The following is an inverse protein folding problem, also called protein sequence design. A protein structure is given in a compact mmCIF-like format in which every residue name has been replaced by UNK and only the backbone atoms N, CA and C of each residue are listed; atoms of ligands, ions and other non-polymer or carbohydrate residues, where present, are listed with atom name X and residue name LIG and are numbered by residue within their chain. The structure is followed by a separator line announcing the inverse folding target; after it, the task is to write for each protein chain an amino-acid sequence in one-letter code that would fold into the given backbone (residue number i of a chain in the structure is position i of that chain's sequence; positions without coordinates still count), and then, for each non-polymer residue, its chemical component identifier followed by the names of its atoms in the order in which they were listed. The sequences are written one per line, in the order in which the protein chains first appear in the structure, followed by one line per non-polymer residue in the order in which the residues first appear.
data_IF_455897463706
#
_entry.id   IF_455897463706
#
_cell.length_a   1.000
_cell.length_b   1.000
_cell.length_c   1.000
_cell.angle_alpha   90.00
_cell.angle_beta   90.00
_cell.angle_gamma   90.00
#
_symmetry.space_group_name_H-M   'P 1'
#
loop_
_entity.id
_entity.type
_entity.pdbx_description
1 polymer ?
#
# COMPACT_ATOMS: atom_id res chain seq x y z
N UNK A 1 -73.10 0.52 46.78
CA UNK A 1 -72.30 0.90 45.14
C UNK A 1 -71.15 2.23 45.85
N UNK A 2 -70.18 2.57 45.97
CA UNK A 2 -69.67 4.01 46.03
C UNK A 2 -68.48 3.51 44.92
N UNK A 3 -68.43 4.89 44.62
CA UNK A 3 -67.76 5.08 43.12
C UNK A 3 -66.53 5.47 43.45
N UNK A 4 -65.60 5.01 42.16
CA UNK A 4 -64.02 4.97 42.06
C UNK A 4 -63.41 6.24 42.50
N UNK A 5 -62.46 6.90 43.14
CA UNK A 5 -61.70 8.15 43.50
C UNK A 5 -61.06 8.14 42.19
N UNK A 6 -61.19 9.38 41.38
CA UNK A 6 -60.65 9.86 39.92
C UNK A 6 -58.77 9.66 40.69
N UNK A 7 -57.63 9.16 40.12
CA UNK A 7 -56.54 9.25 40.35
C UNK A 7 -55.90 10.15 39.24
N UNK A 8 -55.56 11.45 40.20
CA UNK A 8 -54.37 12.86 39.00
C UNK A 8 -53.13 12.54 38.94
N UNK A 9 -53.19 12.04 37.52
CA UNK A 9 -51.26 11.85 37.37
C UNK A 9 -50.74 13.17 37.64
N UNK A 10 -49.45 12.34 38.25
CA UNK A 10 -47.93 12.86 38.74
C UNK A 10 -47.66 14.25 37.56
N UNK A 11 -47.24 15.18 38.59
CA UNK A 11 -46.73 16.49 37.51
C UNK A 11 -45.27 16.17 37.35
N UNK A 12 -44.49 15.76 36.12
CA UNK A 12 -43.24 15.46 35.37
C UNK A 12 -42.48 17.21 35.71
N UNK A 13 -41.70 17.48 35.98
CA UNK A 13 -40.76 18.02 36.15
C UNK A 13 -39.75 18.65 35.03
N UNK A 14 -40.17 19.43 33.88
CA UNK A 14 -39.32 19.74 32.79
C UNK A 14 -38.47 20.56 32.88
N UNK A 15 -37.39 20.59 33.32
CA UNK A 15 -36.25 21.65 33.26
C UNK A 15 -35.76 22.67 31.96
N UNK A 16 -36.69 23.75 31.92
CA UNK A 16 -35.92 24.44 30.76
C UNK A 16 -34.64 25.17 31.10
N UNK A 17 -34.01 25.28 29.86
CA UNK A 17 -33.03 25.90 29.69
C UNK A 17 -33.58 27.30 29.41
N UNK A 18 -32.28 28.48 29.78
CA UNK A 18 -33.02 29.93 29.82
C UNK A 18 -32.50 30.30 27.64
N UNK A 19 -33.70 30.44 27.48
CA UNK A 19 -33.72 30.95 26.14
C UNK A 19 -34.23 33.04 26.24
N UNK A 20 -32.80 33.77 26.03
CA UNK A 20 -33.52 35.01 25.90
C UNK A 20 -33.77 35.45 24.38
N UNK A 21 -34.85 36.00 24.66
CA UNK A 21 -35.14 36.69 23.55
C UNK A 21 -35.10 38.16 23.72
N UNK A 22 -35.12 39.12 22.86
CA UNK A 22 -35.47 39.35 21.30
C UNK A 22 -35.44 41.44 21.36
N UNK A 23 -35.09 41.48 20.29
CA UNK A 23 -35.80 42.91 20.11
C UNK A 23 -35.04 44.47 20.43
N UNK A 24 -35.46 45.89 20.15
CA UNK A 24 -36.20 46.19 18.85
C UNK A 24 -34.64 46.91 17.84
N UNK A 25 -34.82 47.29 16.34
CA UNK A 25 -34.28 48.41 15.49
C UNK A 25 -35.34 49.37 15.58
N UNK A 26 -34.68 50.71 15.59
CA UNK A 26 -34.31 51.25 14.40
C UNK A 26 -33.15 52.54 14.08
N UNK A 27 -33.06 52.95 12.75
CA UNK A 27 -33.00 54.36 12.16
C UNK A 27 -31.98 55.26 11.88
N UNK A 28 -31.57 55.01 11.19
CA UNK A 28 -30.57 56.24 10.52
C UNK A 28 -29.22 57.08 10.80
N UNK A 29 -28.37 56.84 9.32
CA UNK A 29 -27.58 57.75 8.97
C UNK A 29 -27.54 59.71 9.29
N UNK A 30 -26.06 60.09 9.45
CA UNK A 30 -25.50 60.44 8.43
C UNK A 30 -23.74 60.29 9.03
N UNK A 31 -22.86 59.77 8.38
CA UNK A 31 -21.61 60.48 7.50
C UNK A 31 -20.25 61.16 8.92
N UNK A 32 -19.45 60.57 9.23
CA UNK A 32 -18.50 61.36 9.40
C UNK A 32 -17.03 60.52 9.18
N UNK A 33 -16.14 61.24 8.38
CA UNK A 33 -14.46 61.33 8.44
C UNK A 33 -14.10 59.84 9.15
N UNK A 34 -13.69 58.95 7.76
CA UNK A 34 -12.03 58.29 7.78
C UNK A 34 -10.83 58.89 8.49
N UNK A 35 -10.39 57.89 9.37
CA UNK A 35 -9.15 58.32 9.99
C UNK A 35 -8.35 57.70 9.14
N UNK A 36 -7.02 58.72 8.70
CA UNK A 36 -6.08 58.19 8.01
C UNK A 36 -5.20 57.44 8.91
N UNK A 37 -4.45 56.83 8.01
CA UNK A 37 -3.88 55.57 9.10
C UNK A 37 -2.40 56.19 9.11
N UNK A 38 -1.65 56.65 10.32
CA UNK A 38 -0.16 56.58 11.14
C UNK A 38 0.21 55.74 10.31
N UNK A 39 1.76 56.79 9.59
CA UNK A 39 2.97 56.22 9.02
C UNK A 39 3.40 55.35 10.52
N UNK A 40 3.78 53.68 9.72
CA UNK A 40 4.68 52.95 11.01
C UNK A 40 6.02 53.41 10.74
N UNK A 41 6.70 53.45 12.11
CA UNK A 41 8.39 53.69 11.94
C UNK A 41 8.81 53.00 11.40
N UNK A 42 10.04 52.80 10.06
CA UNK A 42 10.60 52.30 9.18
C UNK A 42 12.27 51.58 9.93
N UNK A 43 11.78 49.96 10.73
CA UNK A 43 12.86 49.66 11.20
C UNK A 43 13.92 49.34 10.41
N UNK A 44 15.41 50.32 10.07
CA UNK A 44 16.25 49.49 9.80
C UNK A 44 16.75 48.27 9.65
N UNK A 45 16.84 47.83 8.11
CA UNK A 45 17.55 46.08 7.92
C UNK A 45 19.26 46.30 8.33
N UNK A 46 19.19 45.22 9.05
CA UNK A 46 20.39 44.75 9.55
C UNK A 46 21.13 44.36 7.53
N UNK A 47 22.49 44.86 8.01
CA UNK A 47 23.27 45.18 6.41
C UNK A 47 23.37 43.56 6.93
N UNK A 48 23.24 42.61 5.64
CA UNK A 48 23.48 40.99 5.46
C UNK A 48 25.40 41.78 4.69
N UNK A 49 26.13 40.30 5.69
CA UNK A 49 27.71 40.98 5.01
C UNK A 49 27.07 39.93 3.48
N UNK A 50 28.12 40.31 2.57
CA UNK A 50 28.35 40.01 0.99
C UNK A 50 29.22 38.72 1.20
N UNK A 51 28.46 37.54 1.07
CA UNK A 51 29.28 36.18 0.77
C UNK A 51 30.30 36.44 -0.32
N UNK A 52 31.34 36.32 0.03
CA UNK A 52 32.58 35.99 -1.11
C UNK A 52 32.20 34.94 -1.69
N UNK A 53 32.21 34.73 -2.90
CA UNK A 53 32.23 33.11 -3.74
C UNK A 53 33.55 32.83 -3.00
N UNK A 54 33.70 31.78 -2.19
CA UNK A 54 34.60 30.70 -1.34
C UNK A 54 34.76 29.94 -3.00
N UNK A 55 36.41 30.24 -3.67
CA UNK A 55 37.02 29.25 -4.51
C UNK A 55 37.35 28.57 -4.11
N UNK A 56 37.10 26.96 -5.12
CA UNK A 56 37.97 25.97 -4.19
C UNK A 56 39.06 25.94 -4.72
N UNK A 57 40.06 25.05 -3.88
CA UNK A 57 41.32 25.20 -3.91
C UNK A 57 41.63 24.64 -5.14
N UNK A 58 42.41 25.33 -5.83
CA UNK A 58 43.26 24.85 -6.88
C UNK A 58 44.58 23.80 -6.67
N UNK A 59 44.23 22.39 -6.78
CA UNK A 59 45.31 21.32 -6.38
C UNK A 59 45.69 21.47 -8.03
N UNK A 60 47.32 22.34 -7.81
CA UNK A 60 48.11 22.17 -8.76
C UNK A 60 48.46 20.36 -9.04
N UNK A 61 48.00 19.86 -9.82
CA UNK A 61 48.28 18.48 -10.17
C UNK A 61 48.90 18.70 -11.48
N UNK A 62 50.54 18.28 -11.52
CA UNK A 62 50.91 18.28 -13.03
C UNK A 62 50.43 17.28 -13.96
N UNK A 63 50.48 17.77 -15.41
CA UNK A 63 49.84 16.80 -16.54
C UNK A 63 50.32 15.54 -16.30
N UNK A 64 50.03 14.52 -15.88
CA UNK A 64 50.36 12.96 -16.14
C UNK A 64 50.07 12.82 -18.08
N UNK A 65 51.38 13.38 -18.42
CA UNK A 65 51.20 13.29 -19.92
C UNK A 65 50.55 11.32 -20.16
N UNK A 66 49.65 10.98 -21.40
CA UNK A 66 49.38 9.72 -21.02
C UNK A 66 50.14 8.68 -22.05
N UNK A 67 50.64 8.17 -20.72
CA UNK A 67 51.56 6.78 -21.90
C UNK A 67 50.73 5.57 -22.06
N UNK A 68 50.47 5.54 -23.71
CA UNK A 68 50.01 4.70 -24.44
C UNK A 68 50.41 3.03 -23.78
N UNK A 69 50.03 2.35 -23.13
CA UNK A 69 50.58 1.11 -23.07
C UNK A 69 49.68 0.74 -24.16
N UNK A 70 50.02 0.06 -25.01
CA UNK A 70 49.43 -1.23 -26.02
C UNK A 70 49.72 -2.55 -25.39
N UNK A 71 49.11 -3.04 -25.68
CA UNK A 71 49.51 -4.64 -26.03
C UNK A 71 47.95 -5.29 -25.32
N UNK A 72 47.29 -6.70 -25.72
CA UNK A 72 47.68 -7.66 -27.36
C UNK A 72 46.39 -7.72 -27.41
N UNK A 73 46.36 -7.74 -28.79
CA UNK A 73 45.00 -8.69 -29.68
C UNK A 73 45.00 -10.14 -28.98
N UNK A 74 44.10 -10.47 -28.80
CA UNK A 74 43.27 -12.12 -28.56
C UNK A 74 43.56 -12.87 -29.99
N UNK A 75 44.73 -13.78 -30.07
CA UNK A 75 45.00 -14.71 -31.08
C UNK A 75 43.54 -15.69 -30.71
N UNK A 76 43.32 -15.89 -32.03
CA UNK A 76 42.27 -17.15 -32.49
C UNK A 76 43.24 -18.11 -32.22
N UNK A 77 42.55 -19.02 -31.16
CA UNK A 77 42.81 -20.14 -30.90
C UNK A 77 41.71 -21.15 -31.79
N UNK A 78 42.21 -22.41 -32.35
CA UNK A 78 41.56 -23.00 -33.39
C UNK A 78 40.75 -24.35 -32.82
N UNK A 79 39.54 -24.35 -33.93
CA UNK A 79 38.50 -25.42 -33.61
C UNK A 79 39.04 -26.78 -33.40
N UNK A 80 38.46 -27.70 -32.72
CA UNK A 80 38.77 -29.14 -32.92
C UNK A 80 37.56 -29.38 -33.30
N UNK A 81 38.26 -30.43 -34.58
CA UNK A 81 38.01 -31.51 -35.75
C UNK A 81 36.72 -32.68 -35.15
N UNK A 82 35.59 -32.72 -35.68
CA UNK A 82 35.00 -34.15 -36.18
C UNK A 82 35.41 -35.31 -35.25
N UNK A 83 34.29 -35.39 -34.27
CA UNK A 83 34.41 -37.38 -34.09
C UNK A 83 33.01 -37.89 -34.44
N UNK A 84 32.44 -37.94 -35.56
CA UNK A 84 31.51 -38.68 -35.51
C UNK A 84 31.81 -40.32 -34.94
N UNK A 85 30.80 -40.94 -34.71
CA UNK A 85 30.35 -42.58 -34.59
C UNK A 85 29.00 -42.62 -35.15
N UNK A 86 28.72 -43.19 -36.58
CA UNK A 86 27.83 -43.89 -36.71
C UNK A 86 27.16 -45.66 -36.12
N UNK A 87 26.40 -45.91 -35.96
CA UNK A 87 25.39 -46.79 -35.22
C UNK A 87 25.88 -48.48 -35.01
N UNK A 88 24.87 -48.90 -33.82
CA UNK A 88 25.04 -49.97 -33.29
C UNK A 88 23.59 -50.54 -33.21
N UNK A 89 23.09 -51.45 -34.18
CA UNK A 89 22.15 -51.87 -33.38
C UNK A 89 22.68 -53.58 -32.06
N UNK A 90 21.21 -53.56 -31.32
CA UNK A 90 20.81 -54.87 -30.68
C UNK A 90 22.01 -55.11 -29.24
N UNK A 91 20.76 -55.30 -28.23
CA UNK A 91 20.85 -56.73 -27.91
C UNK A 91 19.69 -56.48 -26.24
N UNK A 92 18.82 -57.31 -26.24
CA UNK A 92 17.78 -57.36 -24.84
C UNK A 92 18.55 -58.77 -24.13
N UNK A 93 18.72 -58.76 -23.06
CA UNK A 93 17.90 -59.31 -22.08
C UNK A 93 18.23 -58.83 -20.71
N UNK A 94 17.79 -60.10 -19.47
CA UNK A 94 16.36 -60.55 -19.71
C UNK A 94 15.20 -60.12 -18.43
N UNK A 95 14.25 -60.70 -18.16
CA UNK A 95 12.80 -60.38 -16.91
C UNK A 95 13.12 -60.77 -16.12
N UNK A 96 13.78 -60.24 -14.71
CA UNK A 96 12.95 -61.05 -13.23
C UNK A 96 12.09 -61.19 -12.85
N UNK A 97 11.73 -62.13 -12.46
CA UNK A 97 10.76 -62.72 -12.33
C UNK A 97 9.88 -62.34 -11.12
N UNK A 98 8.37 -62.57 -10.94
CA UNK A 98 7.30 -61.84 -10.00
C UNK A 98 7.79 -62.05 -8.12
N UNK A 99 7.54 -61.70 -7.28
CA UNK A 99 7.42 -61.56 -6.17
C UNK A 99 5.80 -61.99 -5.61
N UNK A 100 5.05 -62.51 -5.20
CA UNK A 100 4.01 -62.11 -4.54
C UNK A 100 4.72 -61.55 -3.67
N UNK A 101 3.51 -60.06 -3.73
CA UNK A 101 3.20 -59.18 -2.60
C UNK A 101 1.59 -59.57 -1.95
N UNK A 102 2.12 -59.78 -0.70
CA UNK A 102 0.80 -60.36 0.29
C UNK A 102 -0.22 -59.13 0.17
N UNK A 103 -1.97 -59.55 0.01
CA UNK A 103 -2.64 -58.75 -0.32
C UNK A 103 -2.90 -57.59 0.84
N UNK A 104 -2.99 -56.83 0.45
CA UNK A 104 -3.06 -55.08 1.32
C UNK A 104 -4.30 -55.56 2.22
N UNK A 105 -3.88 -55.27 3.45
CA UNK A 105 -4.99 -55.09 4.64
C UNK A 105 -5.72 -53.94 4.11
N UNK A 106 -6.96 -54.29 4.30
CA UNK A 106 -8.20 -53.19 4.37
C UNK A 106 -7.55 -51.87 5.44
N UNK A 107 -7.68 -50.96 5.32
CA UNK A 107 -7.35 -49.90 6.45
C UNK A 107 -9.02 -49.44 6.86
N UNK A 108 -9.04 -50.19 7.92
CA UNK A 108 -10.64 -49.85 8.29
C UNK A 108 -10.60 -48.23 8.48
N UNK A 109 -11.94 -47.55 8.08
CA UNK A 109 -11.97 -46.20 7.56
C UNK A 109 -11.70 -45.84 9.05
N UNK A 110 -10.83 -44.80 9.61
CA UNK A 110 -11.17 -43.58 10.94
C UNK A 110 -12.13 -43.54 11.14
N UNK A 111 -12.79 -43.36 11.88
CA UNK A 111 -13.90 -42.32 11.91
C UNK A 111 -13.40 -41.07 11.47
N UNK A 112 -14.36 -40.33 10.38
CA UNK A 112 -14.06 -39.16 9.88
C UNK A 112 -14.68 -37.63 11.24
N UNK A 113 -13.89 -37.31 11.37
CA UNK A 113 -14.18 -35.95 12.12
C UNK A 113 -15.36 -35.93 11.66
N UNK A 114 -16.32 -35.24 12.64
CA UNK A 114 -17.62 -35.08 11.50
C UNK A 114 -17.66 -33.42 12.37
N UNK A 115 -16.63 -32.50 11.47
CA UNK A 115 -16.40 -31.22 11.83
C UNK A 115 -17.16 -30.50 10.73
N UNK A 116 -18.64 -30.00 10.96
CA UNK A 116 -19.45 -29.30 10.43
C UNK A 116 -19.47 -28.05 11.23
N UNK A 117 -18.57 -27.70 12.18
CA UNK A 117 -18.33 -26.19 13.03
C UNK A 117 -18.64 -25.51 11.73
N UNK A 118 -19.79 -24.98 11.39
CA UNK A 118 -19.74 -24.08 9.91
C UNK A 118 -19.76 -22.79 10.92
N UNK A 119 -18.45 -21.94 10.88
CA UNK A 119 -18.11 -20.57 11.21
C UNK A 119 -19.01 -19.75 10.95
N UNK A 120 -19.91 -19.39 12.19
CA UNK A 120 -21.11 -18.65 12.38
C UNK A 120 -20.48 -17.35 11.50
N UNK A 121 -19.57 -16.79 11.33
CA UNK A 121 -18.81 -16.01 10.49
C UNK A 121 -18.83 -15.96 9.06
N UNK A 122 -18.42 -16.88 8.94
CA UNK A 122 -18.75 -17.10 7.28
C UNK A 122 -19.56 -16.45 6.28
N UNK A 123 -20.65 -15.64 6.61
CA UNK A 123 -21.60 -15.32 5.78
C UNK A 123 -21.28 -13.98 6.21
N UNK A 124 -19.89 -13.44 6.95
CA UNK A 124 -19.89 -11.94 6.76
C UNK A 124 -20.25 -10.75 5.67
N UNK A 125 -21.08 -9.82 5.51
CA UNK A 125 -20.73 -9.40 3.94
C UNK A 125 -19.35 -9.21 3.76
N UNK A 126 -18.87 -9.23 2.64
CA UNK A 126 -17.55 -8.61 2.06
C UNK A 126 -18.09 -7.27 1.31
N UNK A 127 -17.59 -6.28 1.45
CA UNK A 127 -17.32 -4.85 0.78
C UNK A 127 -17.00 -4.89 -0.95
N UNK A 128 -17.93 -4.71 -1.70
CA UNK A 128 -17.77 -4.78 -2.80
C UNK A 128 -16.47 -3.78 -3.30
N UNK A 129 -15.68 -4.75 -4.26
CA UNK A 129 -14.49 -4.22 -4.68
C UNK A 129 -13.36 -3.75 -3.65
N UNK A 130 -13.38 -4.20 -2.40
CA UNK A 130 -12.54 -4.34 -1.39
C UNK A 130 -11.39 -5.10 -1.73
N UNK A 131 -10.02 -4.15 -1.95
CA UNK A 131 -8.77 -4.87 -2.02
C UNK A 131 -8.29 -5.67 -0.80
N UNK A 132 -7.33 -6.59 -0.63
CA UNK A 132 -7.00 -7.03 0.63
C UNK A 132 -6.09 -6.30 0.85
N UNK A 133 -5.29 -6.28 2.11
CA UNK A 133 -4.80 -5.70 3.41
C UNK A 133 -5.20 -4.26 3.85
N UNK A 134 -4.26 -3.40 5.09
CA UNK A 134 -4.84 -2.85 5.32
C UNK A 134 -4.24 -1.16 4.39
N UNK A 135 -3.45 -1.12 3.55
CA UNK A 135 -2.44 0.03 3.03
C UNK A 135 -1.70 0.26 4.31
N UNK A 136 -0.86 -0.46 5.05
CA UNK A 136 0.35 -0.85 5.83
C UNK A 136 -0.07 0.06 6.99
N UNK A 137 -1.00 0.09 7.68
CA UNK A 137 -2.17 -0.14 8.88
C UNK A 137 -1.04 -1.11 9.89
N UNK A 138 -1.61 -2.39 9.21
CA UNK A 138 -1.41 -3.70 10.18
C UNK A 138 -0.09 -4.12 9.18
N UNK A 139 0.10 -5.48 10.09
CA UNK A 139 0.92 -6.72 9.26
C UNK A 139 0.61 -8.37 9.48
N UNK A 140 1.46 -9.01 9.24
CA UNK A 140 1.64 -10.41 9.47
C UNK A 140 -0.24 -11.16 9.00
N UNK A 141 -1.01 -11.33 9.29
CA UNK A 141 -2.04 -12.87 9.40
C UNK A 141 -3.18 -11.44 9.64
N UNK A 142 -2.81 -10.49 10.20
CA UNK A 142 -3.68 -9.53 10.61
C UNK A 142 -4.07 -8.43 9.37
N UNK A 143 -2.95 -7.82 8.65
CA UNK A 143 -3.12 -7.52 7.45
C UNK A 143 -3.71 -7.58 6.12
N UNK A 144 -3.28 -9.36 6.37
CA UNK A 144 -4.07 -10.28 5.40
C UNK A 144 -5.32 -10.31 5.44
N UNK A 145 -5.80 -10.42 6.48
CA UNK A 145 -7.36 -10.47 6.96
C UNK A 145 -7.73 -9.63 6.96
N UNK A 146 -7.05 -7.86 6.75
CA UNK A 146 -7.64 -6.53 6.75
C UNK A 146 -8.17 -6.38 4.96
N UNK A 147 -9.04 -6.11 4.37
CA UNK A 147 -9.55 -4.92 3.39
C UNK A 147 -9.78 -3.91 3.22
N UNK A 148 -9.26 -3.21 1.79
CA UNK A 148 -9.50 -1.64 2.24
C UNK A 148 -10.34 -1.26 0.55
N UNK A 149 -10.73 0.16 0.54
CA UNK A 149 -11.29 0.26 -0.61
C UNK A 149 -11.12 1.97 -0.39
N UNK A 150 -10.86 2.09 -1.92
CA UNK A 150 -11.05 3.76 -2.93
C UNK A 150 -12.29 4.60 -1.88
N UNK A 151 -13.77 3.80 -1.42
CA UNK A 151 -14.94 4.39 -1.29
C UNK A 151 -14.57 5.36 0.31
N UNK A 152 -14.80 5.84 0.40
CA UNK A 152 -14.85 7.01 1.92
C UNK A 152 -15.87 6.12 3.17
N UNK A 153 -15.09 6.47 4.25
CA UNK A 153 -15.51 6.16 5.81
C UNK A 153 -17.25 5.97 5.37
N UNK A 154 -17.69 6.93 5.11
CA UNK A 154 -19.42 7.22 5.54
C UNK A 154 -19.86 6.25 4.55
N UNK A 155 -19.25 5.82 3.66
CA UNK A 155 -19.89 4.90 2.23
C UNK A 155 -20.01 3.52 2.55
N UNK A 156 -18.78 2.98 3.68
CA UNK A 156 -18.79 1.92 3.84
C UNK A 156 -19.66 1.88 5.29
N UNK A 157 -19.89 2.77 5.86
CA UNK A 157 -20.90 2.64 7.09
C UNK A 157 -21.63 2.22 6.47
N UNK A 158 -22.06 2.94 5.83
CA UNK A 158 -23.68 2.93 5.37
C UNK A 158 -24.16 1.24 4.63
N UNK A 159 -23.05 0.70 4.09
CA UNK A 159 -23.06 -0.34 3.55
C UNK A 159 -23.22 -1.23 4.46
N UNK A 160 -22.10 -1.54 5.56
CA UNK A 160 -22.42 -2.21 7.09
C UNK A 160 -23.86 -2.24 7.53
N UNK A 161 -24.38 -1.16 7.74
CA UNK A 161 -25.47 -0.51 8.32
C UNK A 161 -26.86 -1.39 7.59
N UNK A 162 -26.29 -1.78 6.23
CA UNK A 162 -27.30 -2.29 5.65
C UNK A 162 -27.26 -3.91 5.40
N UNK A 163 -26.33 -4.02 5.27
CA UNK A 163 -25.53 -5.59 4.99
C UNK A 163 -25.75 -6.43 6.48
N UNK A 164 -25.31 -5.50 7.39
CA UNK A 164 -25.45 -6.69 8.74
C UNK A 164 -26.60 -7.19 9.11
N UNK A 165 -27.99 -6.20 9.17
CA UNK A 165 -29.17 -6.90 9.64
C UNK A 165 -29.70 -7.94 8.42
N UNK A 166 -29.48 -7.77 7.32
CA UNK A 166 -30.13 -8.69 6.38
C UNK A 166 -29.73 -10.19 6.62
N UNK A 167 -28.30 -10.18 6.76
CA UNK A 167 -27.51 -11.42 7.37
C UNK A 167 -27.43 -12.17 8.36
N UNK A 168 -28.86 -11.27 9.65
CA UNK A 168 -28.62 -11.84 10.91
C UNK A 168 -27.81 -11.05 12.01
N UNK A 169 -26.86 -10.76 11.37
CA UNK A 169 -25.91 -9.84 12.90
C UNK A 169 -26.02 -8.84 12.94
N UNK A 170 -26.01 -8.52 14.37
CA UNK A 170 -26.05 -7.75 15.94
C UNK A 170 -24.89 -6.83 15.42
N UNK A 171 -25.49 -5.75 15.24
CA UNK A 171 -23.84 -5.10 15.13
C UNK A 171 -24.52 -3.81 16.25
N UNK A 172 -23.53 -3.77 16.97
CA UNK A 172 -23.39 -2.65 18.39
C UNK A 172 -22.40 -1.41 18.21
N UNK A 173 -22.95 -0.14 17.96
CA UNK A 173 -22.07 0.34 17.87
C UNK A 173 -20.79 0.60 19.13
N UNK A 174 -19.18 1.01 19.32
CA UNK A 174 -18.42 1.03 20.27
C UNK A 174 -18.01 2.54 20.39
N UNK A 175 -17.27 2.49 19.35
CA UNK A 175 -16.54 3.67 18.62
C UNK A 175 -17.37 4.54 17.33
N UNK A 176 -17.61 6.19 17.72
CA UNK A 176 -17.94 6.70 16.67
C UNK A 176 -17.20 8.08 16.42
N UNK A 177 -15.74 7.65 15.83
CA UNK A 177 -14.89 9.00 15.65
C UNK A 177 -14.77 9.04 14.10
N UNK A 178 -14.56 10.14 13.96
CA UNK A 178 -14.27 11.11 12.59
C UNK A 178 -13.72 10.02 11.73
N UNK A 179 -12.49 9.83 11.89
CA UNK A 179 -11.58 8.24 11.33
C UNK A 179 -11.53 6.97 11.63
N UNK A 180 -12.18 6.55 12.61
CA UNK A 180 -12.02 5.09 13.57
C UNK A 180 -13.89 5.16 13.57
N UNK A 181 -14.84 3.92 13.08
CA UNK A 181 -15.65 3.36 13.33
C UNK A 181 -15.91 1.96 14.55
N UNK A 182 -16.08 1.54 15.35
CA UNK A 182 -15.79 0.35 15.26
C UNK A 182 -17.29 -0.29 15.87
N UNK A 183 -17.83 -1.42 15.31
CA UNK A 183 -19.10 -2.20 15.53
C UNK A 183 -18.33 -3.60 16.61
N UNK A 184 -19.18 -3.67 17.46
CA UNK A 184 -19.60 -5.76 17.92
C UNK A 184 -20.30 -6.09 17.39
N UNK A 185 -19.82 -6.77 16.29
CA UNK A 185 -20.68 -7.78 15.37
C UNK A 185 -21.02 -9.10 16.15
N UNK A 186 -22.02 -9.74 16.03
CA UNK A 186 -22.22 -10.72 16.50
C UNK A 186 -23.89 -11.71 15.99
N UNK A 187 -23.96 -13.06 15.75
CA UNK A 187 -24.74 -13.93 15.34
C UNK A 187 -25.08 -14.40 16.45
N UNK A 188 -26.63 -14.58 16.71
CA UNK A 188 -27.16 -15.45 18.01
C UNK A 188 -26.32 -16.51 17.95
N UNK A 189 -25.72 -16.70 19.62
CA UNK A 189 -25.26 -17.67 19.60
C UNK A 189 -23.67 -17.77 19.34
N UNK A 190 -22.80 -16.96 18.89
CA UNK A 190 -21.79 -17.08 18.03
C UNK A 190 -20.76 -15.89 19.42
N UNK A 191 -19.43 -16.38 19.72
CA UNK A 191 -18.60 -15.14 20.20
C UNK A 191 -18.86 -14.04 18.92
N UNK A 192 -18.84 -12.68 19.80
CA UNK A 192 -18.62 -11.45 19.05
C UNK A 192 -17.20 -10.85 18.48
N UNK A 193 -17.36 -10.18 17.25
CA UNK A 193 -16.11 -10.13 16.91
C UNK A 193 -16.04 -8.19 16.35
N UNK A 194 -15.20 -7.70 16.05
CA UNK A 194 -15.21 -6.20 16.39
C UNK A 194 -14.73 -6.07 14.70
N UNK A 195 -15.97 -5.39 13.86
CA UNK A 195 -15.23 -4.62 12.73
C UNK A 195 -15.03 -3.58 13.05
N UNK A 196 -13.90 -3.00 12.29
CA UNK A 196 -13.08 -1.62 12.25
C UNK A 196 -12.92 -1.52 10.87
N UNK A 197 -13.76 0.01 10.96
CA UNK A 197 -13.67 0.86 10.11
C UNK A 197 -12.86 1.83 10.09
N UNK A 198 -12.31 2.36 9.04
CA UNK A 198 -11.09 3.13 9.57
C UNK A 198 -10.55 3.76 8.34
N UNK A 199 -10.55 5.74 8.16
CA UNK A 199 -10.01 6.09 6.77
C UNK A 199 -8.23 6.14 7.14
N UNK A 200 -7.93 6.31 6.41
CA UNK A 200 -6.36 5.96 5.78
C UNK A 200 -6.18 6.58 4.49
N UNK A 201 -5.04 7.94 4.58
CA UNK A 201 -5.08 8.56 3.54
C UNK A 201 -6.32 8.31 2.39
N UNK A 202 -7.80 8.67 2.55
CA UNK A 202 -8.38 8.55 1.30
C UNK A 202 -9.14 7.42 1.55
N UNK A 203 -8.14 6.35 2.18
CA UNK A 203 -8.86 5.22 1.48
C UNK A 203 -9.55 4.57 2.71
N UNK A 204 -10.28 3.50 2.96
CA UNK A 204 -11.49 3.10 3.99
C UNK A 204 -10.59 1.77 4.08
N UNK A 205 -10.03 1.32 5.23
CA UNK A 205 -9.50 -0.13 5.66
C UNK A 205 -10.45 -0.79 6.96
N UNK A 206 -10.85 -2.07 6.21
CA UNK A 206 -12.31 -2.72 6.67
C UNK A 206 -11.32 -3.89 7.44
N UNK A 207 -11.62 -3.98 8.92
CA UNK A 207 -10.74 -5.25 9.52
C UNK A 207 -12.06 -5.68 10.37
N UNK A 208 -12.26 -7.23 10.08
CA UNK A 208 -13.17 -8.14 11.20
C UNK A 208 -11.69 -8.73 12.53
N UNK A 209 -11.91 -8.45 13.35
CA UNK A 209 -11.14 -9.14 14.42
C UNK A 209 -11.27 -9.07 15.81
N UNK A 210 -11.06 -10.53 16.61
CA UNK A 210 -11.13 -11.06 17.74
C UNK A 210 -11.43 -10.03 18.91
N UNK A 211 -10.65 -9.24 18.65
CA UNK A 211 -10.30 -8.52 19.86
C UNK A 211 -10.44 -6.85 19.15
N UNK A 212 -11.04 -6.32 20.49
CA UNK A 212 -11.56 -4.63 19.73
C UNK A 212 -10.06 -3.77 20.24
N UNK A 213 -10.10 -3.02 19.30
CA UNK A 213 -9.08 -1.61 19.05
C UNK A 213 -9.48 -0.74 18.97
N UNK A 214 -9.47 0.09 20.40
CA UNK A 214 -10.55 1.20 20.64
C UNK A 214 -9.89 2.39 19.92
N UNK A 215 -8.82 2.86 19.61
CA UNK A 215 -8.34 3.88 19.46
C UNK A 215 -7.32 3.67 17.78
N UNK A 216 -6.84 4.80 16.91
CA UNK A 216 -6.32 4.68 15.98
C UNK A 216 -4.73 4.46 16.49
N UNK A 217 -4.52 5.57 17.59
CA UNK A 217 -3.05 5.02 18.15
C UNK A 217 -2.42 4.17 18.09
N UNK A 218 -3.26 3.28 18.59
CA UNK A 218 -3.12 1.50 19.58
C UNK A 218 -2.84 0.67 17.95
N UNK A 219 -3.69 1.43 16.83
CA UNK A 219 -3.21 0.56 15.19
C UNK A 219 -2.01 1.19 15.32
N UNK A 220 -1.58 2.18 15.42
CA UNK A 220 -0.56 3.01 14.93
C UNK A 220 0.75 2.33 15.58
N UNK A 221 0.37 1.70 16.89
CA UNK A 221 1.24 1.15 17.46
C UNK A 221 1.59 -0.17 17.05
N UNK A 222 0.51 -0.73 15.76
CA UNK A 222 0.84 -2.44 15.07
C UNK A 222 1.25 -2.10 13.81
N UNK A 223 1.43 -0.50 13.70
CA UNK A 223 2.28 -0.58 11.62
C UNK A 223 3.69 -1.29 12.47
N UNK A 224 3.61 -2.25 11.70
CA UNK A 224 4.67 -2.97 11.59
C UNK A 224 5.22 -3.21 10.38
N UNK A 225 5.69 -1.52 9.48
CA UNK A 225 6.04 -1.44 8.45
C UNK A 225 7.58 -0.63 9.05
N UNK A 226 8.43 -1.28 8.51
CA UNK A 226 9.73 -0.29 9.47
C UNK A 226 9.66 1.37 8.85
N UNK A 227 10.76 1.97 10.06
CA UNK A 227 10.84 3.17 9.70
C UNK A 227 11.07 3.22 7.87
N UNK A 228 12.38 2.42 7.84
CA UNK A 228 12.77 2.51 6.42
C UNK A 228 11.44 2.30 5.30
N UNK A 229 10.99 1.43 5.31
CA UNK A 229 9.72 1.17 4.90
C UNK A 229 8.47 2.20 4.64
N UNK A 230 8.49 2.59 5.57
CA UNK A 230 8.10 4.19 5.63
C UNK A 230 7.98 5.65 5.09
N UNK A 231 9.44 4.98 4.95
CA UNK A 231 10.26 6.27 4.61
C UNK A 231 10.41 5.83 3.04
N UNK A 232 10.49 5.06 2.37
CA UNK A 232 10.30 4.50 1.02
C UNK A 232 8.75 4.70 0.43
N UNK A 233 7.69 4.16 0.59
CA UNK A 233 6.62 4.55 0.24
C UNK A 233 6.06 5.70 0.67
N UNK A 234 5.87 6.53 1.73
CA UNK A 234 5.70 7.80 1.86
C UNK A 234 6.45 9.02 1.55
N UNK A 235 7.80 8.57 1.64
CA UNK A 235 8.45 9.80 1.29
C UNK A 235 9.54 9.55 -0.10
N UNK A 236 9.32 8.68 -0.44
CA UNK A 236 10.48 8.70 -2.18
C UNK A 236 8.90 8.00 -3.38
N UNK A 237 8.02 7.26 -2.95
CA UNK A 237 7.36 6.90 -3.82
C UNK A 237 5.97 7.90 -3.70
N UNK A 238 5.11 7.82 -2.99
CA UNK A 238 4.03 8.80 -3.17
C UNK A 238 4.19 10.37 -3.35
N UNK A 239 5.44 10.96 -3.12
CA UNK A 239 6.05 11.92 -3.90
C UNK A 239 5.99 12.20 -5.45
N UNK A 240 7.12 11.28 -5.89
CA UNK A 240 6.91 10.96 -7.02
C UNK A 240 5.85 10.43 -8.36
N UNK A 241 4.55 10.08 -7.62
CA UNK A 241 3.41 9.38 -8.08
C UNK A 241 2.80 10.40 -7.99
N UNK A 242 2.75 11.89 -7.37
CA UNK A 242 1.88 12.95 -7.06
C UNK A 242 2.61 14.07 -8.38
N UNK A 243 3.55 13.91 -8.81
CA UNK A 243 4.18 14.92 -9.38
C UNK A 243 4.29 15.46 -10.73
N UNK A 244 3.17 16.52 -10.14
CA UNK A 244 2.44 17.20 -11.76
C UNK A 244 3.87 17.65 -13.15
N UNK A 245 5.04 17.34 -12.67
CA UNK A 245 6.38 17.39 -13.76
C UNK A 245 6.43 15.97 -14.27
N UNK A 246 6.11 14.86 -13.33
CA UNK A 246 6.46 13.46 -14.35
C UNK A 246 5.44 12.88 -15.10
N UNK A 247 4.02 13.63 -14.17
CA UNK A 247 3.12 13.13 -15.39
C UNK A 247 2.38 11.60 -14.58
N UNK A 248 3.10 10.88 -14.16
CA UNK A 248 2.90 9.73 -13.84
C UNK A 248 1.16 9.33 -13.80
N UNK A 249 1.14 8.28 -14.14
CA UNK A 249 -0.58 7.84 -14.04
C UNK A 249 -0.84 6.37 -13.15
N UNK A 250 -1.67 6.11 -12.88
CA UNK A 250 -1.88 4.63 -12.73
C UNK A 250 -1.82 3.79 -13.56
N UNK A 251 -1.72 2.60 -13.29
CA UNK A 251 -1.85 1.60 -14.38
C UNK A 251 -2.69 1.08 -14.68
N UNK A 252 -3.47 0.89 -15.68
CA UNK A 252 -4.45 -0.24 -15.92
C UNK A 252 -4.17 -1.61 -16.05
N UNK A 253 -5.17 -2.51 -16.12
CA UNK A 253 -5.08 -3.71 -16.62
C UNK A 253 -4.74 -3.97 -18.16
N UNK A 254 -4.84 -3.25 -18.90
CA UNK A 254 -4.68 -3.57 -20.21
C UNK A 254 -3.07 -2.93 -20.29
N UNK A 255 -2.66 -1.82 -19.84
CA UNK A 255 -1.04 -1.90 -19.53
C UNK A 255 -0.19 -2.83 -18.90
N UNK A 256 -0.51 -3.42 -18.10
CA UNK A 256 -0.08 -4.23 -17.15
C UNK A 256 0.12 -5.96 -19.01
N UNK A 257 -0.98 -5.90 -19.65
CA UNK A 257 -0.83 -6.74 -20.87
C UNK A 257 0.00 -6.66 -21.44
N UNK A 258 0.25 -5.53 -21.73
CA UNK A 258 1.07 -5.39 -22.54
C UNK A 258 2.93 -5.19 -22.44
N UNK A 259 3.33 -5.59 -20.88
CA UNK A 259 4.31 -5.51 -21.16
C UNK A 259 5.00 -6.72 -21.70
N UNK A 260 6.71 -6.84 -22.18
CA UNK A 260 7.23 -8.35 -22.58
C UNK A 260 6.71 -9.31 -20.89
N UNK A 261 6.64 -10.38 -21.46
CA UNK A 261 6.44 -11.61 -20.53
C UNK A 261 5.66 -11.35 -19.19
N UNK A 262 4.04 -10.40 -19.86
CA UNK A 262 3.31 -10.44 -18.41
C UNK A 262 2.92 -11.14 -17.68
N UNK A 263 3.01 -12.71 -17.77
CA UNK A 263 2.78 -13.80 -16.81
C UNK A 263 4.24 -13.34 -15.93
N UNK A 264 4.98 -13.90 -15.79
CA UNK A 264 5.83 -13.50 -14.58
C UNK A 264 5.73 -11.88 -13.95
N UNK A 265 4.74 -11.60 -14.01
CA UNK A 265 4.52 -10.36 -12.71
C UNK A 265 3.19 -10.59 -12.78
N UNK A 266 2.66 -11.55 -13.38
CA UNK A 266 0.71 -12.57 -12.86
C UNK A 266 0.64 -12.57 -11.32
N UNK A 267 2.04 -13.12 -10.66
CA UNK A 267 1.31 -13.13 -8.89
C UNK A 267 1.43 -11.27 -8.40
N UNK A 268 -0.20 -10.96 -8.38
CA UNK A 268 -0.43 -9.85 -7.26
C UNK A 268 -0.38 -9.63 -6.17
N UNK A 269 0.38 -11.05 -5.03
CA UNK A 269 0.81 -10.91 -4.40
C UNK A 269 2.39 -10.30 -4.10
N UNK A 270 2.92 -10.81 -5.05
CA UNK A 270 4.52 -10.22 -5.29
C UNK A 270 4.95 -9.18 -5.77
N UNK A 271 3.75 -8.53 -6.67
CA UNK A 271 3.86 -7.85 -7.83
C UNK A 271 3.06 -6.92 -7.75
N UNK A 272 3.69 -5.44 -7.19
CA UNK A 272 2.43 -4.12 -7.02
C UNK A 272 3.12 -3.39 -8.28
N UNK A 273 2.25 -2.81 -8.80
CA UNK A 273 2.24 -2.64 -10.59
C UNK A 273 1.44 -0.74 -9.64
N UNK A 274 2.62 -0.01 -9.70
CA UNK A 274 2.26 1.57 -8.87
C UNK A 274 2.28 2.47 -9.67
N UNK A 275 2.68 2.83 -11.12
CA UNK A 275 2.40 3.99 -12.15
C UNK A 275 3.05 4.05 -12.92
N UNK A 276 2.62 4.68 -14.42
CA UNK A 276 2.99 4.29 -15.34
C UNK A 276 3.35 5.69 -15.69
N UNK A 277 4.04 5.90 -16.83
CA UNK A 277 4.27 7.15 -17.70
C UNK A 277 3.57 8.20 -18.56
N UNK A 278 3.11 8.78 -18.75
CA UNK A 278 1.89 9.31 -19.42
C UNK A 278 3.03 9.68 -21.28
N UNK A 279 2.06 9.56 -21.88
CA UNK A 279 2.11 9.63 -23.32
C UNK A 279 3.18 11.14 -23.96
N UNK A 280 2.15 11.97 -23.38
CA UNK A 280 2.89 13.34 -23.79
C UNK A 280 4.52 13.44 -22.85
N UNK A 281 4.73 12.70 -21.41
CA UNK A 281 6.30 12.70 -21.12
C UNK A 281 6.66 11.68 -20.85
N UNK A 282 7.08 10.81 -22.01
CA UNK A 282 7.72 9.53 -21.80
C UNK A 282 8.75 9.30 -21.22
N UNK A 283 9.44 8.62 -20.42
CA UNK A 283 10.39 8.41 -19.76
C UNK A 283 10.67 6.93 -19.93
N UNK A 284 12.15 6.84 -20.97
CA UNK A 284 13.09 5.52 -20.63
C UNK A 284 13.33 4.72 -19.28
N UNK A 285 13.11 3.37 -18.90
CA UNK A 285 13.37 2.85 -17.72
C UNK A 285 14.64 3.12 -17.00
N UNK A 286 15.94 3.64 -17.49
CA UNK A 286 16.96 4.39 -17.23
C UNK A 286 16.01 5.99 -16.26
N UNK A 287 15.83 6.47 -17.56
CA UNK A 287 15.82 7.88 -16.78
C UNK A 287 14.53 8.29 -15.84
N UNK A 288 13.70 7.60 -15.69
CA UNK A 288 12.47 7.09 -14.04
C UNK A 288 13.34 6.77 -13.67
N UNK A 289 14.59 5.79 -13.57
CA UNK A 289 14.88 5.32 -12.35
C UNK A 289 15.51 6.32 -12.04
N UNK A 290 16.84 6.90 -12.74
CA UNK A 290 17.66 8.04 -12.41
C UNK A 290 16.65 9.21 -11.44
N UNK A 291 15.73 9.48 -11.84
CA UNK A 291 14.24 10.54 -10.86
C UNK A 291 14.17 9.52 -9.72
N UNK A 292 13.76 8.49 -9.77
CA UNK A 292 13.68 7.82 -8.30
C UNK A 292 15.02 7.52 -7.52
N UNK A 293 16.37 7.00 -7.85
CA UNK A 293 17.35 7.45 -7.27
C UNK A 293 17.40 8.52 -6.57
N UNK A 294 17.91 9.96 -7.12
CA UNK A 294 17.69 11.28 -6.70
C UNK A 294 16.87 10.86 -5.43
N UNK A 295 15.33 10.76 -5.41
CA UNK A 295 14.72 10.59 -4.55
C UNK A 295 15.27 9.87 -3.40
N UNK A 296 15.30 8.71 -3.70
CA UNK A 296 15.90 7.69 -3.14
C UNK A 296 17.18 7.69 -2.36
N UNK A 297 18.17 8.85 -2.97
CA UNK A 297 19.56 9.01 -2.07
C UNK A 297 19.19 10.35 -1.36
N UNK A 298 18.16 11.17 -1.57
CA UNK A 298 17.95 12.22 -0.50
C UNK A 298 17.22 11.67 0.66
N UNK A 299 16.49 10.39 0.51
CA UNK A 299 15.76 10.07 1.98
C UNK A 299 16.71 9.28 2.50
N UNK A 300 18.28 8.74 2.43
CA UNK A 300 19.39 8.13 2.41
C UNK A 300 19.48 6.43 2.59
N UNK A 301 18.61 6.30 1.33
CA UNK A 301 18.57 4.64 0.68
C UNK A 301 19.75 5.08 -0.57
N UNK A 302 21.42 4.80 0.19
CA UNK A 302 22.53 4.61 -0.55
C UNK A 302 22.86 3.15 -1.11
N UNK A 303 22.21 2.08 -0.69
CA UNK A 303 22.45 0.38 -1.13
C UNK A 303 21.62 0.45 -2.26
N UNK A 304 21.63 0.82 -3.37
CA UNK A 304 21.11 0.36 -4.67
C UNK A 304 21.80 -0.40 -5.77
N UNK A 305 21.52 -1.29 -5.56
CA UNK A 305 22.63 -2.14 -6.75
C UNK A 305 21.30 -2.48 -8.04
N UNK A 306 22.31 -2.31 -9.37
CA UNK A 306 21.54 -2.95 -10.70
C UNK A 306 21.59 -4.60 -10.77
N UNK A 307 20.53 -5.41 -10.74
CA UNK A 307 20.32 -6.72 -10.53
C UNK A 307 20.11 -7.23 -11.77
N UNK A 308 20.44 -8.38 -12.78
CA UNK A 308 19.63 -9.44 -13.73
C UNK A 308 17.88 -8.50 -13.95
N UNK A 309 18.14 -8.35 -15.32
CA UNK A 309 16.63 -8.00 -16.16
C UNK A 309 15.82 -9.50 -16.30
N UNK A 310 14.91 -9.05 -15.22
CA UNK A 310 13.60 -9.73 -15.02
C UNK A 310 12.65 -9.40 -16.25
N UNK A 311 11.72 -10.17 -16.52
CA UNK A 311 10.65 -10.08 -17.54
C UNK A 311 10.59 -9.08 -17.98
N UNK A 312 11.86 -8.93 -18.94
CA UNK A 312 12.06 -7.82 -20.09
C UNK A 312 11.97 -6.24 -19.17
N UNK A 313 12.28 -6.57 -17.92
CA UNK A 313 12.66 -5.21 -17.22
C UNK A 313 13.83 -5.00 -16.86
N UNK A 314 14.23 -3.36 -16.42
CA UNK A 314 15.25 -2.80 -15.76
C UNK A 314 15.13 -3.25 -14.02
N UNK A 315 15.79 -4.04 -14.05
CA UNK A 315 15.80 -4.39 -12.22
C UNK A 315 16.85 -3.87 -11.23
N UNK A 316 16.30 -3.12 -9.86
CA UNK A 316 17.15 -2.70 -9.08
C UNK A 316 16.91 -3.17 -7.58
N UNK A 317 17.39 -3.67 -6.83
CA UNK A 317 17.40 -4.07 -5.51
C UNK A 317 17.66 -2.73 -4.82
N UNK A 318 16.85 -1.94 -4.17
CA UNK A 318 16.96 -0.88 -2.47
C UNK A 318 17.31 -1.75 -1.32
N UNK A 319 18.23 -1.48 -0.77
CA UNK A 319 17.90 -1.94 0.74
C UNK A 319 18.52 -0.70 1.32
N UNK A 320 17.85 -0.64 2.89
CA UNK A 320 18.05 0.13 3.54
C UNK A 320 18.01 -0.19 5.55
N UNK A 321 18.96 -0.71 6.12
CA UNK A 321 18.80 -1.41 7.13
C UNK A 321 18.44 -2.71 6.87
N UNK A 322 17.24 -3.42 7.69
CA UNK A 322 16.64 -4.67 7.45
C UNK A 322 15.83 -4.18 5.63
N UNK A 323 14.86 -3.34 5.80
CA UNK A 323 14.53 -3.27 4.74
C UNK A 323 14.94 -3.39 3.35
N UNK A 324 14.10 -4.17 2.62
CA UNK A 324 14.77 -4.71 1.10
C UNK A 324 13.80 -4.31 0.16
N UNK A 325 13.73 -4.20 -1.21
CA UNK A 325 12.67 -3.81 -1.93
C UNK A 325 13.10 -4.02 -3.54
N UNK A 326 12.31 -4.38 -4.33
CA UNK A 326 13.21 -4.42 -5.73
C UNK A 326 11.78 -3.80 -6.80
N UNK A 327 12.44 -3.12 -7.59
CA UNK A 327 12.40 -2.02 -8.51
C UNK A 327 12.22 -2.59 -9.82
N UNK A 328 11.14 -2.92 -10.48
CA UNK A 328 10.91 -3.53 -12.03
C UNK A 328 10.36 -2.04 -12.79
N UNK A 329 11.75 -1.46 -14.13
CA UNK A 329 11.00 -0.74 -14.63
C UNK A 329 11.16 -1.54 -16.23
N UNK A 330 10.26 -1.55 -16.75
CA UNK A 330 9.23 -2.16 -17.61
C UNK A 330 8.64 -1.25 -18.69
N UNK A 331 9.20 -1.57 -20.07
CA UNK A 331 7.94 -0.20 -21.28
C UNK A 331 7.20 -1.35 -21.79
N UNK A 332 5.99 -1.31 -21.88
CA UNK A 332 5.12 -1.47 -22.58
C UNK A 332 4.75 -1.31 -23.56
N UNK A 333 3.82 -2.04 -24.93
CA UNK A 333 4.22 -1.79 -26.13
C UNK A 333 3.35 -0.42 -26.65
N UNK A 334 2.39 0.38 -25.37
CA UNK A 334 2.19 1.82 -25.93
C UNK A 334 3.35 2.95 -25.94
N UNK A 335 4.91 2.30 -25.30
CA UNK A 335 6.01 2.79 -25.32
C UNK A 335 5.68 3.90 -23.79
N UNK A 336 4.95 3.31 -22.60
CA UNK A 336 5.15 3.58 -21.62
C UNK A 336 5.78 2.96 -20.35
N UNK A 337 6.63 3.73 -20.13
CA UNK A 337 7.58 2.96 -18.76
C UNK A 337 6.55 2.83 -17.33
N UNK A 338 6.43 1.32 -17.17
CA UNK A 338 5.95 0.92 -15.89
C UNK A 338 6.44 0.50 -14.90
N UNK A 339 6.58 1.16 -13.60
CA UNK A 339 7.12 0.54 -12.39
C UNK A 339 6.39 -0.11 -11.51
N UNK A 340 6.94 -1.84 -10.75
CA UNK A 340 6.59 -2.82 -10.41
C UNK A 340 7.56 -2.83 -9.21
N UNK A 341 6.67 -3.15 -8.23
CA UNK A 341 7.77 -3.44 -6.86
C UNK A 341 7.44 -4.93 -6.03
N UNK A 342 8.40 -5.40 -5.43
CA UNK A 342 8.46 -6.04 -5.02
C UNK A 342 8.88 -6.83 -3.95
N UNK A 343 8.58 -7.26 -2.73
CA UNK A 343 9.62 -7.40 -1.58
C UNK A 343 10.70 -8.29 -1.66
N UNK A 344 10.49 -9.54 -2.45
CA UNK A 344 11.41 -10.98 -2.45
C UNK A 344 11.63 -10.90 -4.17
N UNK A 345 13.11 -11.39 -4.29
CA UNK A 345 14.05 -11.35 -5.21
C UNK A 345 12.60 -12.28 -6.23
N UNK A 346 12.71 -12.10 -7.20
CA UNK A 346 11.89 -12.85 -8.16
C UNK A 346 13.10 -14.49 -8.55
#
# INVERSE_FOLDING_TARGET
KPTPTKKEPEKVKITQLPTKSSVPAPKTTPSATVPKPKPSPVVASPIRPRSQPIRPPVLDIPPVAPQSKVLPRPQAQPTPEQKKPSPTLAQTPPSPTAVETPPPSTPTPAPTPDSTVKDPNADFPIYPNAERGSVGLLAGEIDKAARHTTDGLAQVVAFYNKELPTRKFNAKPLTDEAELKVYEVSKEGSTPQYLHLIDKDGKTVILLASQQVPDLKSLKSAEARSSEEIAFYDNVLKPLENDEKLVLSAVEPDDASKIPEAAKFSDTNQFQFRAKTGKLSPKSPEELFAIYEAQLSQKGFTQISKEASYGGALTYKITQGKFTTYMYFVVNSDNNTIVILSKDSP
#
